data_IF_347201947499
#
_entry.id   IF_347201947499
#
_cell.length_a   1.000
_cell.length_b   1.000
_cell.length_c   1.000
_cell.angle_alpha   90.00
_cell.angle_beta   90.00
_cell.angle_gamma   90.00
#
_symmetry.space_group_name_H-M   'P 1'
#
loop_
_entity.id
_entity.type
_entity.pdbx_description
1 polymer ?
#
# COMPACT_ATOMS: atom_id res chain seq x y z
N UNK A 1 -3.97 41.53 -18.70
CA UNK A 1 -3.87 41.69 -17.50
C UNK A 1 -2.90 40.83 -16.45
N UNK A 2 -3.37 39.45 -17.12
CA UNK A 2 -2.78 38.04 -16.52
C UNK A 2 -0.90 38.11 -16.37
N UNK A 3 -0.70 38.03 -17.57
CA UNK A 3 0.45 38.12 -17.70
C UNK A 3 1.57 39.07 -16.49
N UNK A 4 0.92 40.14 -16.15
CA UNK A 4 2.43 40.95 -15.75
C UNK A 4 2.02 39.92 -13.88
N UNK A 5 0.59 39.63 -13.51
CA UNK A 5 1.06 38.67 -11.93
C UNK A 5 1.26 37.52 -12.07
N UNK A 6 1.60 36.66 -13.28
CA UNK A 6 2.00 35.52 -13.83
C UNK A 6 3.49 35.69 -13.79
N UNK A 7 4.11 36.93 -14.05
CA UNK A 7 5.56 37.13 -14.11
C UNK A 7 5.81 37.56 -12.80
N UNK A 8 5.21 38.35 -11.94
CA UNK A 8 5.16 38.45 -10.43
C UNK A 8 5.27 37.18 -9.84
N UNK A 9 4.37 36.47 -10.12
CA UNK A 9 4.45 34.93 -9.39
C UNK A 9 5.71 34.22 -9.61
N UNK A 10 5.66 34.23 -10.90
CA UNK A 10 7.61 33.37 -11.22
C UNK A 10 8.41 33.58 -10.22
N UNK A 11 8.54 35.26 -10.27
CA UNK A 11 9.57 35.96 -9.96
C UNK A 11 9.66 35.41 -8.17
N UNK A 12 8.64 35.59 -7.65
CA UNK A 12 8.09 35.35 -6.27
C UNK A 12 8.62 33.93 -6.11
N UNK A 13 8.39 32.71 -6.60
CA UNK A 13 8.34 31.69 -7.23
C UNK A 13 10.09 30.69 -7.08
N UNK A 14 11.09 32.03 -7.59
CA UNK A 14 12.32 31.81 -8.38
C UNK A 14 13.18 32.40 -7.15
N UNK A 15 12.67 32.83 -6.28
CA UNK A 15 13.35 33.32 -5.06
C UNK A 15 13.66 33.29 -3.86
N UNK A 16 12.22 31.97 -4.03
CA UNK A 16 12.19 31.14 -2.06
C UNK A 16 12.51 29.57 -2.50
N UNK A 17 12.50 29.14 -1.09
CA UNK A 17 12.87 27.77 -1.23
C UNK A 17 11.93 26.72 -1.69
N UNK A 18 12.11 25.29 -1.78
CA UNK A 18 11.04 24.12 -2.30
C UNK A 18 10.31 24.07 -1.35
N UNK A 19 9.65 24.29 -0.40
CA UNK A 19 8.91 24.04 0.67
C UNK A 19 8.05 24.99 0.78
N UNK A 20 8.58 26.51 0.52
CA UNK A 20 7.80 27.78 0.30
C UNK A 20 7.27 27.73 -0.66
N UNK A 21 8.15 27.07 -1.73
CA UNK A 21 7.07 27.29 -3.43
C UNK A 21 5.76 26.44 -3.13
N UNK A 22 6.28 25.05 -2.69
CA UNK A 22 4.88 23.93 -2.59
C UNK A 22 3.42 24.93 -1.75
N UNK A 23 4.12 25.65 -0.47
CA UNK A 23 2.92 26.05 0.39
C UNK A 23 2.12 27.39 -0.32
N UNK A 24 2.95 28.07 -0.82
CA UNK A 24 2.28 29.14 -2.18
C UNK A 24 1.31 28.60 -2.74
N UNK A 25 1.51 27.24 -3.96
CA UNK A 25 0.63 26.41 -4.40
C UNK A 25 -0.22 26.34 -3.46
N UNK A 26 -0.16 25.92 -2.52
CA UNK A 26 -1.03 25.02 -1.53
C UNK A 26 -2.18 26.14 -1.52
N UNK A 27 -1.42 27.08 -0.89
CA UNK A 27 -2.97 28.53 -0.88
C UNK A 27 -3.28 28.91 -1.79
N UNK A 28 -2.64 29.00 -2.91
CA UNK A 28 -3.04 29.66 -4.36
C UNK A 28 -4.32 28.44 -5.10
N UNK A 29 -3.99 27.24 -4.44
CA UNK A 29 -5.06 26.02 -4.68
C UNK A 29 -6.41 26.32 -3.97
N UNK A 30 -6.24 27.05 -2.78
CA UNK A 30 -7.28 27.49 -1.62
C UNK A 30 -8.32 28.22 -2.57
N UNK A 31 -7.59 29.48 -3.02
CA UNK A 31 -8.03 30.57 -3.35
C UNK A 31 -8.74 29.90 -4.72
N UNK A 32 -8.19 29.41 -5.62
CA UNK A 32 -8.51 28.71 -6.94
C UNK A 32 -10.17 28.08 -7.25
N UNK A 33 -10.51 27.81 -5.62
CA UNK A 33 -12.13 27.58 -5.57
C UNK A 33 -13.12 28.66 -5.98
N UNK A 34 -12.58 29.54 -5.77
CA UNK A 34 -13.57 30.93 -5.86
C UNK A 34 -12.98 32.24 -6.41
N UNK A 35 -12.00 31.71 -6.89
CA UNK A 35 -11.30 33.31 -7.39
C UNK A 35 -10.88 32.54 -9.08
N UNK A 36 -11.51 33.01 -9.85
CA UNK A 36 -11.16 32.83 -11.58
C UNK A 36 -9.75 33.19 -12.11
N UNK A 37 -9.34 34.35 -10.91
CA UNK A 37 -7.97 34.78 -11.44
C UNK A 37 -6.72 33.99 -10.73
N UNK A 38 -7.16 33.60 -9.53
CA UNK A 38 -6.16 32.20 -8.95
C UNK A 38 -6.12 30.71 -9.64
N UNK A 39 -7.21 30.33 -10.46
CA UNK A 39 -7.08 29.48 -11.42
C UNK A 39 -6.81 29.58 -12.69
N UNK A 40 -6.73 31.23 -12.99
CA UNK A 40 -5.87 31.08 -14.19
C UNK A 40 -4.34 31.51 -14.11
N UNK A 41 -3.55 31.71 -13.12
CA UNK A 41 -2.39 31.45 -12.90
C UNK A 41 -1.68 30.43 -12.98
N UNK A 42 -2.93 29.43 -12.16
CA UNK A 42 -2.62 27.51 -12.18
C UNK A 42 -2.52 27.54 -13.47
N UNK A 43 -3.31 27.37 -14.51
CA UNK A 43 -3.81 27.06 -15.87
C UNK A 43 -3.01 27.26 -16.42
N UNK A 44 -2.17 28.83 -16.69
CA UNK A 44 -0.83 29.27 -16.98
C UNK A 44 0.43 28.36 -16.42
N UNK A 45 0.84 28.30 -14.83
CA UNK A 45 1.75 26.83 -14.75
C UNK A 45 1.30 26.14 -15.30
N UNK A 46 0.28 25.36 -16.02
CA UNK A 46 0.31 24.03 -15.95
C UNK A 46 0.78 24.19 -17.96
N UNK A 47 0.64 24.98 -18.39
CA UNK A 47 1.49 25.12 -19.57
C UNK A 47 2.84 25.62 -19.75
N UNK A 48 3.33 25.73 -18.61
CA UNK A 48 4.79 26.28 -18.46
C UNK A 48 5.91 24.68 -18.58
N UNK A 49 6.79 24.89 -18.01
CA UNK A 49 8.16 23.96 -18.21
C UNK A 49 7.69 23.08 -16.89
N UNK A 50 8.73 21.93 -16.70
CA UNK A 50 8.23 21.55 -15.78
C UNK A 50 8.35 21.43 -14.48
N UNK A 51 8.87 22.85 -14.25
CA UNK A 51 8.84 22.92 -12.69
C UNK A 51 7.37 23.62 -12.90
N UNK A 52 6.97 24.27 -13.42
CA UNK A 52 6.15 25.14 -13.41
C UNK A 52 4.99 24.03 -13.58
N UNK A 53 4.47 22.79 -14.31
CA UNK A 53 4.05 22.32 -14.23
C UNK A 53 4.05 21.56 -12.89
N UNK A 54 5.05 20.96 -12.29
CA UNK A 54 4.87 20.61 -10.82
C UNK A 54 4.47 21.94 -10.11
N UNK A 55 4.84 22.93 -9.93
CA UNK A 55 4.11 23.82 -9.34
C UNK A 55 2.75 23.76 -9.45
N UNK A 56 2.14 23.88 -10.30
CA UNK A 56 0.90 23.76 -10.57
C UNK A 56 -0.21 22.77 -9.95
N UNK A 57 0.71 21.67 -10.21
CA UNK A 57 0.43 20.09 -10.02
C UNK A 57 0.31 20.58 -8.13
N UNK A 58 1.39 21.21 -7.32
CA UNK A 58 1.08 21.10 -6.07
C UNK A 58 -0.24 21.46 -5.68
N UNK A 59 -1.10 22.32 -6.35
CA UNK A 59 -2.18 22.77 -5.92
C UNK A 59 -3.29 22.20 -5.42
N UNK A 60 -3.16 20.46 -6.23
CA UNK A 60 -4.01 20.03 -6.01
C UNK A 60 -4.23 18.92 -4.63
N UNK A 61 -2.95 19.72 -4.07
CA UNK A 61 -3.46 18.89 -2.48
C UNK A 61 -4.71 19.76 -1.25
N UNK A 62 -5.06 20.68 -2.11
CA UNK A 62 -5.80 21.68 -1.56
C UNK A 62 -7.51 21.12 -2.36
N UNK A 63 -7.14 21.31 -3.84
CA UNK A 63 -8.44 22.03 -4.87
C UNK A 63 -8.82 20.31 -5.29
N UNK A 64 -8.14 19.11 -4.87
CA UNK A 64 -8.64 17.51 -5.24
C UNK A 64 -9.00 17.41 -6.16
N UNK A 65 -8.48 18.10 -7.59
CA UNK A 65 -9.42 17.55 -8.97
C UNK A 65 -8.41 16.35 -9.53
N UNK A 66 -9.28 15.11 -9.20
CA UNK A 66 -8.84 14.18 -9.47
C UNK A 66 -8.19 13.73 -11.04
N UNK A 67 -9.28 14.69 -12.32
CA UNK A 67 -8.97 14.57 -13.38
C UNK A 67 -7.37 14.94 -13.75
N UNK A 68 -7.36 16.53 -13.49
CA UNK A 68 -5.57 17.11 -13.57
C UNK A 68 -4.47 16.51 -13.13
N UNK A 69 -4.77 15.29 -11.77
CA UNK A 69 -4.15 14.39 -11.65
C UNK A 69 -3.67 13.65 -12.40
N UNK A 70 -4.59 13.22 -12.77
CA UNK A 70 -4.23 11.60 -13.58
C UNK A 70 -4.20 11.85 -14.57
N UNK A 71 -4.31 12.93 -15.57
CA UNK A 71 -3.07 13.68 -16.73
C UNK A 71 -1.81 13.96 -16.62
N UNK A 72 -1.49 14.45 -15.10
CA UNK A 72 -0.35 14.24 -14.56
C UNK A 72 0.77 13.29 -14.60
N UNK A 73 0.01 11.95 -15.18
CA UNK A 73 0.79 10.82 -14.71
C UNK A 73 1.25 10.20 -16.03
N UNK A 74 0.67 11.17 -17.32
CA UNK A 74 1.67 10.89 -18.47
C UNK A 74 2.50 12.19 -18.85
N UNK A 75 2.65 13.17 -17.65
CA UNK A 75 3.60 13.79 -17.99
C UNK A 75 5.17 13.65 -18.18
N UNK A 76 5.83 14.38 -19.64
CA UNK A 76 6.63 13.65 -19.77
C UNK A 76 8.56 13.96 -18.47
N UNK A 77 7.82 14.69 -17.64
CA UNK A 77 9.10 14.96 -16.03
C UNK A 77 8.33 13.52 -15.35
N UNK A 78 9.45 13.36 -15.16
CA UNK A 78 9.23 12.08 -13.74
C UNK A 78 9.14 12.77 -12.55
N UNK A 79 9.64 14.07 -12.48
CA UNK A 79 9.24 14.49 -11.15
C UNK A 79 7.59 15.37 -11.67
N UNK A 80 6.97 15.48 -12.57
CA UNK A 80 5.77 15.91 -12.28
C UNK A 80 4.81 14.56 -12.05
N UNK A 81 5.36 13.42 -12.83
CA UNK A 81 4.89 12.25 -12.71
C UNK A 81 4.49 12.07 -11.25
N UNK A 82 6.11 11.71 -10.44
CA UNK A 82 6.59 11.64 -8.84
C UNK A 82 4.88 12.12 -7.78
N UNK A 83 5.26 13.40 -8.64
CA UNK A 83 3.81 14.06 -7.36
C UNK A 83 2.51 14.00 -7.87
N UNK A 84 2.29 13.64 -9.37
CA UNK A 84 1.04 13.28 -9.13
C UNK A 84 0.56 11.67 -8.86
N UNK A 85 1.51 10.65 -8.52
CA UNK A 85 1.42 9.16 -8.15
C UNK A 85 0.94 9.49 -6.43
N UNK A 86 1.94 10.45 -5.62
CA UNK A 86 1.87 11.27 -4.55
C UNK A 86 0.47 11.26 -3.97
N UNK A 87 -0.16 12.57 -5.36
CA UNK A 87 -2.06 12.83 -5.59
C UNK A 87 -2.96 12.06 -5.22
N UNK A 88 -2.97 10.70 -6.14
CA UNK A 88 -3.87 9.81 -6.38
C UNK A 88 -4.56 9.48 -5.22
N UNK A 89 -4.31 9.29 -4.21
CA UNK A 89 -4.82 8.96 -3.43
C UNK A 89 -5.52 9.89 -2.26
N UNK A 90 -5.25 11.15 -2.64
CA UNK A 90 -5.95 12.13 -2.26
C UNK A 90 -6.80 13.24 -3.25
N UNK A 91 -6.61 13.12 -4.27
CA UNK A 91 -7.49 13.65 -5.09
C UNK A 91 -8.16 12.91 -6.03
N UNK A 92 -7.76 12.04 -6.58
CA UNK A 92 -8.89 11.11 -7.25
C UNK A 92 -9.82 9.92 -6.68
N UNK A 93 -11.30 10.22 -7.05
CA UNK A 93 -12.28 9.49 -7.13
C UNK A 93 -11.55 7.95 -6.72
N UNK A 94 -12.09 6.82 -6.62
CA UNK A 94 -12.11 5.40 -6.78
C UNK A 94 -11.61 4.81 -8.10
N UNK A 95 -12.33 5.43 -9.07
CA UNK A 95 -12.64 5.13 -10.94
C UNK A 95 -11.05 5.54 -11.68
N UNK A 96 -10.94 6.71 -10.84
CA UNK A 96 -9.36 7.40 -11.29
C UNK A 96 -8.17 6.82 -10.77
N UNK A 97 -8.21 6.50 -9.37
CA UNK A 97 -7.28 5.75 -8.70
C UNK A 97 -7.17 4.54 -8.98
N UNK A 98 -8.15 3.47 -9.40
CA UNK A 98 -8.29 2.42 -10.10
C UNK A 98 -7.41 2.37 -11.49
N UNK A 99 -7.04 3.36 -12.48
CA UNK A 99 -6.80 3.72 -13.30
C UNK A 99 -5.71 4.05 -13.52
N UNK A 100 -5.03 5.17 -12.02
CA UNK A 100 -3.57 5.64 -12.08
C UNK A 100 -3.12 4.53 -11.39
N UNK A 101 -3.81 3.25 -11.03
CA UNK A 101 -3.29 2.00 -10.60
C UNK A 101 -2.95 1.13 -11.37
N UNK A 102 -3.58 1.13 -12.82
CA UNK A 102 -3.43 -0.25 -13.72
C UNK A 102 -1.95 0.79 -14.46
N UNK A 103 -1.83 2.45 -14.47
CA UNK A 103 -1.46 2.63 -14.58
C UNK A 103 0.57 2.67 -14.44
N UNK A 104 0.34 2.45 -12.89
CA UNK A 104 1.58 2.47 -12.45
C UNK A 104 2.28 1.21 -12.47
N UNK A 105 1.13 -0.05 -12.24
CA UNK A 105 1.41 -1.16 -12.49
C UNK A 105 2.47 -1.23 -14.22
N UNK A 106 2.19 -0.78 -14.98
CA UNK A 106 2.67 -0.78 -16.27
C UNK A 106 4.46 -0.04 -16.56
N UNK A 107 4.52 1.03 -14.79
CA UNK A 107 5.76 1.05 -15.10
C UNK A 107 6.28 0.78 -13.70
N UNK A 108 5.62 -0.35 -13.06
CA UNK A 108 6.83 -1.20 -11.94
C UNK A 108 6.54 -0.30 -10.78
N UNK A 109 5.57 0.80 -10.43
CA UNK A 109 5.55 1.85 -9.38
C UNK A 109 3.98 1.59 -8.37
N UNK A 110 3.49 0.25 -8.87
CA UNK A 110 2.12 0.12 -7.81
C UNK A 110 2.46 -0.05 -6.73
N UNK A 111 3.30 -0.32 -5.99
CA UNK A 111 3.80 -0.67 -4.95
C UNK A 111 3.45 0.21 -3.61
N UNK A 112 4.21 1.46 -4.06
CA UNK A 112 3.83 2.80 -3.35
C UNK A 112 2.34 3.27 -3.30
N UNK A 113 1.61 3.05 -4.35
CA UNK A 113 0.69 3.43 -4.90
C UNK A 113 -0.68 2.50 -3.23
N UNK A 114 -0.35 1.64 -3.78
CA UNK A 114 -1.28 0.13 -2.93
C UNK A 114 -0.66 0.81 -1.19
N UNK A 115 0.41 0.98 -1.00
CA UNK A 115 0.52 1.08 0.60
C UNK A 115 -0.03 2.38 0.71
N UNK A 116 -0.75 3.59 -0.27
CA UNK A 116 -1.13 5.05 0.26
C UNK A 116 -2.65 4.79 0.26
N UNK A 117 -2.94 3.82 -0.65
CA UNK A 117 -4.55 3.22 -0.66
C UNK A 117 -4.87 2.66 0.35
N UNK A 118 -3.90 1.45 1.04
CA UNK A 118 -4.47 1.04 2.34
C UNK A 118 -4.25 1.83 3.61
N UNK A 119 -3.16 2.77 3.45
CA UNK A 119 -3.80 3.91 4.54
C UNK A 119 -4.56 4.62 4.88
N UNK A 120 -5.57 5.01 3.32
CA UNK A 120 -6.56 5.59 3.13
C UNK A 120 -8.17 5.07 3.03
N UNK A 121 -7.49 3.55 3.51
CA UNK A 121 -8.64 2.28 3.80
C UNK A 121 -9.71 2.54 2.43
N UNK A 122 -8.71 2.81 1.02
CA UNK A 122 -9.67 2.68 -0.26
C UNK A 122 -9.47 1.25 -0.73
N UNK A 123 -10.13 -0.17 0.38
CA UNK A 123 -9.67 -1.53 -0.43
C UNK A 123 -10.20 -1.59 -1.76
N UNK A 124 -11.95 -1.12 -1.73
CA UNK A 124 -12.46 -1.43 -3.06
C UNK A 124 -11.77 -0.88 -4.46
N UNK A 125 -10.67 -0.24 -4.28
CA UNK A 125 -10.04 0.43 -5.59
C UNK A 125 -9.09 -1.10 -5.51
N UNK A 126 -8.18 -1.71 -4.31
CA UNK A 126 -7.25 -2.25 -4.34
C UNK A 126 -7.87 -3.67 -4.78
N UNK A 127 -8.98 -4.36 -4.81
CA UNK A 127 -9.83 -5.19 -4.76
C UNK A 127 -9.86 -5.39 -6.37
N UNK A 128 -10.75 -4.37 -6.69
CA UNK A 128 -11.19 -4.19 -8.70
C UNK A 128 -9.66 -4.43 -8.81
N UNK A 129 -9.00 -3.78 -8.67
CA UNK A 129 -7.38 -3.99 -9.26
C UNK A 129 -7.19 -5.24 -9.36
N UNK A 130 -7.44 -5.91 -8.05
CA UNK A 130 -6.71 -7.55 -8.49
C UNK A 130 -7.56 -8.40 -9.17
N UNK A 131 -9.12 -8.32 -9.00
CA UNK A 131 -9.65 -8.72 -9.98
C UNK A 131 -9.55 -8.40 -11.33
N UNK A 132 -9.41 -7.30 -11.55
CA UNK A 132 -8.58 -6.82 -13.58
C UNK A 132 -7.04 -7.74 -13.34
N UNK A 133 -6.04 -8.29 -12.32
CA UNK A 133 -4.97 -8.88 -12.79
C UNK A 133 -5.08 -9.99 -12.69
N UNK A 134 -6.17 -10.49 -11.84
CA UNK A 134 -7.10 -12.16 -12.24
C UNK A 134 -6.73 -12.56 -13.38
N UNK A 135 -7.53 -11.48 -14.64
CA UNK A 135 -7.64 -12.22 -15.92
C UNK A 135 -6.13 -12.10 -16.49
N UNK A 136 -5.29 -11.47 -16.04
CA UNK A 136 -3.76 -11.63 -16.76
C UNK A 136 -2.26 -12.06 -15.89
N UNK A 137 -1.95 -13.12 -16.16
CA UNK A 137 -0.83 -13.79 -15.13
C UNK A 137 -0.16 -12.84 -15.24
N UNK A 138 0.35 -11.93 -14.20
CA UNK A 138 1.66 -11.43 -13.73
C UNK A 138 1.33 -11.79 -12.29
N UNK A 139 2.22 -13.21 -12.16
CA UNK A 139 2.37 -13.84 -10.88
C UNK A 139 3.01 -12.98 -10.04
N UNK A 140 4.03 -12.10 -9.83
CA UNK A 140 4.98 -11.41 -8.56
C UNK A 140 3.97 -10.66 -7.99
N UNK A 141 3.71 -9.61 -9.24
CA UNK A 141 2.83 -8.46 -8.62
C UNK A 141 1.35 -8.90 -8.02
N UNK A 142 0.80 -9.84 -8.10
CA UNK A 142 -0.19 -10.17 -7.72
C UNK A 142 -0.30 -10.67 -6.50
N UNK A 143 0.66 -11.42 -6.23
CA UNK A 143 0.92 -12.27 -4.92
C UNK A 143 1.29 -11.25 -4.29
N UNK A 144 2.12 -10.18 -4.19
CA UNK A 144 2.24 -9.07 -3.21
C UNK A 144 1.20 -8.42 -2.99
N UNK A 145 0.15 -7.86 -3.70
CA UNK A 145 -1.00 -7.37 -3.73
C UNK A 145 -1.95 -7.80 -2.85
N UNK A 146 -2.60 -9.15 -3.04
CA UNK A 146 -3.60 -9.53 -2.10
C UNK A 146 -3.50 -9.49 -0.83
N UNK A 147 -2.57 -9.64 -0.30
CA UNK A 147 -2.39 -8.93 1.47
C UNK A 147 -2.76 -7.62 1.53
N UNK A 148 -3.09 -6.67 0.86
CA UNK A 148 -3.40 -5.52 0.69
C UNK A 148 -4.92 -5.57 0.77
N UNK A 149 -5.91 -5.83 0.23
CA UNK A 149 -7.27 -6.12 -0.09
C UNK A 149 -7.76 -6.07 1.44
N UNK A 150 -9.11 -5.93 1.13
CA UNK A 150 -10.23 -6.01 2.33
C UNK A 150 -9.90 -7.45 2.10
N UNK A 151 -10.90 -7.80 3.43
CA UNK A 151 -11.23 -9.19 3.53
C UNK A 151 -11.43 -10.07 3.14
N UNK A 152 -12.76 -9.45 2.17
CA UNK A 152 -13.33 -10.07 0.99
C UNK A 152 -12.08 -10.32 -0.07
N UNK A 153 -11.74 -9.14 -0.90
CA UNK A 153 -10.76 -9.68 -1.88
C UNK A 153 -10.17 -10.13 -1.66
N UNK A 154 -9.10 -10.54 -0.01
CA UNK A 154 -8.01 -11.40 0.04
C UNK A 154 -8.60 -13.01 -0.08
N UNK A 155 -9.89 -13.22 0.99
CA UNK A 155 -10.21 -14.62 0.84
C UNK A 155 -10.43 -15.09 -0.91
N UNK A 156 -11.35 -13.87 -1.66
CA UNK A 156 -11.44 -14.58 -3.24
C UNK A 156 -9.72 -14.57 -4.11
N UNK A 157 -8.98 -14.10 -3.40
CA UNK A 157 -7.85 -14.27 -4.49
C UNK A 157 -6.58 -15.04 -3.78
N UNK A 158 -6.73 -15.33 -2.56
CA UNK A 158 -5.89 -16.50 -1.67
C UNK A 158 -5.32 -17.53 -2.28
N UNK A 159 -5.99 -18.42 -2.69
CA UNK A 159 -5.71 -19.47 -2.89
C UNK A 159 -4.72 -18.83 -4.23
N UNK A 160 -4.91 -18.38 -4.77
CA UNK A 160 -4.01 -18.19 -6.10
C UNK A 160 -2.99 -17.34 -5.54
N UNK A 161 -2.72 -16.67 -4.95
CA UNK A 161 -1.43 -16.30 -4.22
C UNK A 161 -0.73 -16.60 -3.75
N UNK A 162 -1.19 -18.28 -3.16
CA UNK A 162 -0.48 -19.64 -2.55
C UNK A 162 0.12 -19.61 -3.06
N UNK A 163 -0.09 -19.87 -4.60
CA UNK A 163 0.62 -20.66 -5.53
C UNK A 163 2.43 -20.09 -6.31
N UNK A 164 2.67 -19.09 -5.90
CA UNK A 164 3.13 -18.21 -6.14
C UNK A 164 3.72 -17.44 -5.08
N UNK A 165 3.70 -17.54 -4.14
CA UNK A 165 3.90 -16.39 -3.01
C UNK A 165 5.57 -15.84 -2.39
N UNK A 166 5.34 -14.82 -2.92
CA UNK A 166 7.28 -13.56 -2.67
C UNK A 166 7.06 -13.78 -1.14
N UNK A 167 8.27 -13.59 -0.64
CA UNK A 167 8.86 -13.40 0.40
C UNK A 167 7.72 -12.05 1.26
N UNK A 168 7.51 -10.89 0.25
CA UNK A 168 6.91 -10.06 0.83
C UNK A 168 5.26 -10.22 0.89
N UNK A 169 4.88 -11.45 0.02
CA UNK A 169 3.66 -11.54 0.14
C UNK A 169 3.32 -12.25 2.32
N UNK A 170 4.13 -13.30 2.33
CA UNK A 170 4.30 -13.46 4.30
C UNK A 170 4.31 -12.22 4.87
N UNK A 171 5.24 -11.32 4.56
CA UNK A 171 5.53 -10.50 5.44
C UNK A 171 4.25 -9.05 5.61
N UNK A 172 3.43 -9.38 4.45
CA UNK A 172 2.46 -8.37 4.22
C UNK A 172 1.34 -8.97 4.79
N UNK A 173 0.74 -10.33 4.67
CA UNK A 173 0.06 -11.56 5.43
C UNK A 173 -0.15 -11.63 7.09
N UNK A 174 1.49 -11.42 7.47
CA UNK A 174 1.44 -11.38 8.75
C UNK A 174 1.42 -9.89 9.71
N UNK A 175 1.41 -8.82 9.00
CA UNK A 175 1.35 -7.42 9.08
C UNK A 175 -0.33 -7.40 8.52
N UNK A 176 -0.91 -7.72 7.85
CA UNK A 176 -2.28 -7.12 7.85
C UNK A 176 -3.38 -8.04 8.05
N UNK A 177 -3.12 -9.15 7.93
CA UNK A 177 -4.00 -10.36 7.81
C UNK A 177 -3.65 -11.44 8.95
N UNK A 178 -2.76 -11.42 9.85
CA UNK A 178 -2.31 -12.95 10.70
C UNK A 178 -3.51 -13.44 11.10
N UNK A 179 -4.70 -13.62 10.96
CA UNK A 179 -5.52 -14.75 11.19
C UNK A 179 -5.66 -15.36 10.42
N UNK A 180 -5.78 -14.90 9.01
CA UNK A 180 -5.79 -15.41 7.71
C UNK A 180 -3.71 -16.52 7.36
N UNK A 181 -2.92 -15.75 7.68
CA UNK A 181 -1.37 -16.27 7.61
C UNK A 181 -1.41 -17.32 8.38
N UNK A 182 -2.52 -17.30 9.67
CA UNK A 182 -2.52 -18.23 11.05
C UNK A 182 -2.87 -19.42 10.44
N UNK A 183 -3.99 -19.72 9.79
CA UNK A 183 -5.22 -20.73 9.58
C UNK A 183 -4.21 -21.19 7.87
N UNK A 184 -3.67 -20.44 7.27
CA UNK A 184 -3.05 -21.22 6.01
C UNK A 184 -1.45 -22.15 6.83
N UNK A 185 -0.76 -21.42 7.69
CA UNK A 185 -0.01 -22.09 8.31
C UNK A 185 -0.50 -23.46 9.16
N UNK A 186 -1.28 -23.15 10.01
CA UNK A 186 -2.01 -24.40 10.46
C UNK A 186 -2.75 -25.84 9.82
N UNK A 187 -3.35 -25.03 8.48
CA UNK A 187 -3.82 -26.17 7.95
C UNK A 187 -1.95 -26.86 7.22
N UNK A 188 -1.39 -26.39 6.82
CA UNK A 188 -0.25 -26.53 6.03
C UNK A 188 0.29 -27.55 7.30
N UNK A 189 0.48 -27.09 8.19
CA UNK A 189 1.42 -28.30 9.11
C UNK A 189 0.39 -29.30 9.85
N UNK A 190 -0.74 -29.05 9.68
CA UNK A 190 -2.02 -29.89 10.22
C UNK A 190 -1.91 -31.19 9.09
N UNK A 191 -1.52 -30.93 7.53
CA UNK A 191 -2.05 -31.66 6.85
C UNK A 191 -0.66 -32.89 6.50
N UNK A 192 -0.28 -32.83 7.47
CA UNK A 192 1.52 -33.87 7.29
C UNK A 192 1.45 -34.51 8.75
N UNK A 193 1.34 -36.25 9.13
CA UNK A 193 1.29 -36.66 10.04
C UNK A 193 2.88 -36.57 10.79
N UNK A 194 3.81 -36.61 9.71
CA UNK A 194 5.18 -36.62 9.88
C UNK A 194 5.73 -35.25 9.98
N UNK A 195 6.87 -35.27 9.43
CA UNK A 195 7.74 -34.01 9.33
C UNK A 195 7.30 -32.74 8.63
N UNK A 196 7.30 -32.18 9.24
CA UNK A 196 7.09 -30.46 8.29
C UNK A 196 7.99 -30.46 7.36
N UNK A 197 7.96 -30.03 6.35
CA UNK A 197 8.97 -29.52 5.29
C UNK A 197 9.61 -28.19 5.52
N UNK A 198 10.71 -28.38 5.46
CA UNK A 198 11.57 -27.30 5.84
C UNK A 198 11.32 -25.75 5.13
N UNK A 199 10.84 -25.39 4.92
CA UNK A 199 10.36 -24.49 4.07
C UNK A 199 8.88 -24.08 4.80
N UNK A 200 8.01 -24.79 5.38
CA UNK A 200 6.88 -24.75 5.77
C UNK A 200 7.46 -24.51 6.86
N UNK A 201 8.50 -24.97 8.16
CA UNK A 201 9.31 -25.00 9.12
C UNK A 201 9.76 -23.67 9.47
N UNK A 202 10.23 -23.10 8.20
CA UNK A 202 10.82 -21.68 8.24
C UNK A 202 9.95 -20.54 8.17
N UNK A 203 9.08 -20.89 7.66
CA UNK A 203 7.86 -20.21 7.39
C UNK A 203 7.16 -19.49 8.73
N UNK A 204 6.90 -21.03 9.68
CA UNK A 204 6.28 -20.53 10.63
C UNK A 204 7.33 -20.31 11.75
N UNK A 205 8.18 -20.52 11.82
CA UNK A 205 9.51 -19.93 12.56
C UNK A 205 9.80 -18.34 12.48
N UNK A 206 9.44 -18.25 11.45
CA UNK A 206 9.44 -16.81 11.24
C UNK A 206 8.43 -15.78 11.38
N UNK A 207 7.27 -16.29 11.96
CA UNK A 207 5.73 -15.70 12.19
C UNK A 207 5.55 -15.56 14.08
N UNK A 208 6.38 -16.83 13.90
CA UNK A 208 5.24 -17.60 14.95
C UNK A 208 5.04 -16.63 16.15
N UNK A 209 6.37 -15.73 16.57
CA UNK A 209 6.26 -14.73 17.73
C UNK A 209 5.16 -14.01 17.25
N UNK A 210 5.15 -13.22 16.19
CA UNK A 210 4.03 -12.39 15.94
C UNK A 210 2.39 -12.81 15.70
N UNK A 211 2.53 -14.09 15.37
CA UNK A 211 1.46 -15.06 15.75
C UNK A 211 0.87 -14.98 17.42
N UNK A 212 1.85 -15.35 18.05
CA UNK A 212 1.90 -15.58 19.16
C UNK A 212 1.07 -13.75 19.94
N UNK A 213 1.46 -12.64 19.43
CA UNK A 213 1.37 -11.21 20.00
C UNK A 213 -0.11 -10.90 19.23
N UNK A 214 -0.62 -11.47 17.92
CA UNK A 214 -1.94 -10.88 17.45
C UNK A 214 -2.92 -11.74 17.49
N UNK A 215 -2.78 -13.19 17.50
CA UNK A 215 -3.15 -14.21 17.61
C UNK A 215 -2.89 -15.43 18.12
N UNK A 216 -2.93 -15.12 19.45
CA UNK A 216 -2.36 -16.27 20.49
C UNK A 216 -3.29 -17.61 20.34
N UNK A 217 -4.39 -17.49 19.67
CA UNK A 217 -4.83 -18.85 20.25
C UNK A 217 -4.30 -20.03 18.70
N UNK A 218 -4.32 -19.38 17.75
CA UNK A 218 -3.60 -19.75 16.26
C UNK A 218 -2.53 -20.20 16.83
N UNK A 219 -1.50 -18.98 17.45
CA UNK A 219 -0.40 -20.03 17.80
C UNK A 219 0.25 -21.17 18.72
N UNK A 220 -0.80 -20.66 19.66
CA UNK A 220 -1.09 -22.06 20.40
C UNK A 220 -1.24 -23.27 19.93
N UNK A 221 -2.37 -23.32 18.74
CA UNK A 221 -2.45 -24.45 18.45
C UNK A 221 -0.97 -24.65 17.10
N UNK A 222 -0.51 -23.62 16.62
CA UNK A 222 0.88 -24.19 15.71
C UNK A 222 2.02 -24.36 16.47
N UNK A 223 2.25 -24.58 17.60
CA UNK A 223 2.94 -24.93 18.91
C UNK A 223 2.55 -26.20 19.19
N UNK A 224 1.50 -26.41 20.05
CA UNK A 224 1.37 -27.92 20.02
C UNK A 224 1.68 -29.24 18.97
N UNK A 225 1.06 -28.41 17.69
CA UNK A 225 1.49 -29.16 17.33
C UNK A 225 3.15 -29.39 16.38
N UNK A 226 3.68 -28.39 16.41
CA UNK A 226 5.25 -28.81 16.62
C UNK A 226 5.86 -29.48 17.51
N UNK A 227 5.20 -29.07 19.01
CA UNK A 227 5.68 -29.66 20.07
C UNK A 227 5.35 -31.23 19.69
N UNK A 228 4.04 -31.88 19.65
CA UNK A 228 3.49 -33.16 19.38
C UNK A 228 4.44 -33.74 18.31
N UNK A 229 5.27 -33.30 17.06
CA UNK A 229 5.89 -34.03 16.88
C UNK A 229 7.77 -34.02 17.08
N UNK A 230 7.93 -33.31 18.01
CA UNK A 230 9.32 -33.36 18.80
C UNK A 230 10.12 -31.52 18.08
N UNK A 231 9.42 -31.13 17.08
CA UNK A 231 10.33 -29.90 16.66
C UNK A 231 10.11 -28.81 18.14
N UNK A 232 11.44 -28.26 18.10
CA UNK A 232 11.63 -27.13 19.03
C UNK A 232 10.84 -26.42 18.88
N UNK A 233 10.51 -25.59 19.69
CA UNK A 233 9.79 -24.35 20.05
C UNK A 233 10.29 -23.25 19.70
N UNK A 234 9.87 -21.79 18.86
CA UNK A 234 10.83 -20.62 18.71
C UNK A 234 10.55 -20.00 20.15
N UNK A 235 11.60 -19.63 20.73
CA UNK A 235 11.53 -19.09 22.21
C UNK A 235 11.10 -17.98 22.53
N UNK A 236 10.83 -16.94 21.34
CA UNK A 236 10.25 -15.55 21.25
C UNK A 236 9.07 -15.60 21.41
N UNK A 237 8.62 -16.63 20.60
CA UNK A 237 6.43 -17.26 20.90
C UNK A 237 6.45 -17.46 22.18
N UNK A 238 7.13 -18.78 22.42
CA UNK A 238 6.78 -19.12 24.03
C UNK A 238 6.99 -18.26 25.10
N UNK A 239 7.70 -17.04 25.08
CA UNK A 239 7.78 -16.35 26.17
C UNK A 239 6.87 -15.64 25.67
N UNK A 240 6.48 -14.88 24.69
CA UNK A 240 5.04 -13.84 24.37
C UNK A 240 3.98 -14.50 25.04
N UNK A 241 3.83 -16.09 24.36
CA UNK A 241 2.83 -17.06 25.07
C UNK A 241 2.64 -16.83 26.94
N UNK A 242 3.79 -17.31 27.02
CA UNK A 242 3.99 -17.71 28.61
C UNK A 242 3.20 -16.04 28.88
N UNK A 243 3.81 -15.45 28.70
CA UNK A 243 3.26 -13.92 29.29
C UNK A 243 1.81 -13.43 29.03
N UNK A 244 1.22 -14.00 28.10
CA UNK A 244 -0.16 -13.61 27.61
C UNK A 244 -1.33 -14.58 27.73
N UNK A 245 -0.89 -15.77 28.31
CA UNK A 245 -1.37 -17.19 28.33
C UNK A 245 -0.87 -18.16 29.10
N UNK A 246 -0.27 -17.83 30.50
CA UNK A 246 0.66 -18.60 31.01
C UNK A 246 -0.33 -19.91 31.43
N UNK A 247 -1.50 -20.45 32.21
CA UNK A 247 -1.79 -21.45 32.06
C UNK A 247 -1.82 -22.30 31.28
N UNK A 248 -2.29 -21.86 29.46
CA UNK A 248 -2.44 -22.76 28.90
C UNK A 248 -1.07 -23.18 28.32
N UNK A 249 -0.37 -22.09 28.21
CA UNK A 249 0.93 -22.23 27.39
C UNK A 249 1.57 -23.44 27.98
N UNK A 250 1.69 -23.46 29.76
CA UNK A 250 2.43 -24.63 30.73
C UNK A 250 1.59 -25.47 30.09
N UNK A 251 0.56 -25.96 29.82
CA UNK A 251 -0.28 -27.32 30.01
C UNK A 251 0.24 -28.02 28.66
N UNK A 252 1.08 -26.82 27.62
CA UNK A 252 1.66 -27.66 25.90
C UNK A 252 3.06 -28.14 26.25
N UNK A 253 3.75 -27.56 27.76
CA UNK A 253 4.88 -28.13 27.44
C UNK A 253 5.35 -29.61 28.83
#
# INVERSE_FOLDING_TARGET
>A
MSDSRLSALRSELSSTFHDARVRQMVALGRRARTDPEAQGLLDALAQGDASERRLALAAQFTRREGGAVLRALSDESFRVRALAFELVPLACDDAQALEALRMAHGMRREQSLLRELVKRRRHAVIDAYLDGLAEHPDGATFSDAVPLASAEGLRRHLARALERPSHRFWERLARYAPDVLGAVLLEWVGAVDGEVDPVTRYRVGRHLERLAEQVPDTAEALLGLLLARGIPADVGALRTLVRLRPARTLALL
#
